data_IF_745784932311
#
_entry.id   IF_745784932311
#
_cell.length_a   1.000
_cell.length_b   1.000
_cell.length_c   1.000
_cell.angle_alpha   90.00
_cell.angle_beta   90.00
_cell.angle_gamma   90.00
#
_symmetry.space_group_name_H-M   'P 1'
#
loop_
_entity.id
_entity.type
_entity.pdbx_description
1 polymer ?
#
# COMPACT_ATOMS: atom_id res chain seq x y z
N UNK A 1 -18.92 12.60 18.43
CA UNK A 1 -19.88 12.95 17.45
C UNK A 1 -20.67 14.32 17.40
N UNK A 2 -19.81 15.49 18.06
CA UNK A 2 -20.13 16.55 18.07
C UNK A 2 -20.38 17.60 17.54
N UNK A 3 -20.62 17.21 16.22
CA UNK A 3 -20.60 17.57 15.07
C UNK A 3 -21.43 17.21 14.17
N UNK A 4 -21.78 15.82 13.98
CA UNK A 4 -22.67 15.29 12.80
C UNK A 4 -24.05 15.48 13.02
N UNK A 5 -24.64 15.05 12.06
CA UNK A 5 -25.69 15.39 12.19
C UNK A 5 -26.82 14.16 13.28
N UNK A 6 -27.68 14.46 13.52
CA UNK A 6 -28.20 12.82 14.18
C UNK A 6 -28.91 11.94 13.51
N UNK A 7 -28.14 10.62 13.46
CA UNK A 7 -29.02 9.73 12.54
C UNK A 7 -28.42 9.68 10.90
N UNK A 8 -27.57 10.42 10.95
CA UNK A 8 -26.26 10.21 9.43
C UNK A 8 -24.95 9.59 9.73
N UNK A 9 -25.28 9.01 8.49
CA UNK A 9 -23.73 7.93 8.59
C UNK A 9 -22.69 8.98 7.77
N UNK A 10 -21.32 8.59 8.04
CA UNK A 10 -20.41 9.23 7.42
C UNK A 10 -19.11 8.09 6.97
N UNK A 11 -18.83 8.30 5.80
CA UNK A 11 -18.16 7.43 4.97
C UNK A 11 -16.31 8.33 5.60
N UNK A 12 -15.78 8.17 6.05
CA UNK A 12 -14.22 8.05 6.48
C UNK A 12 -12.89 7.94 5.94
N UNK A 13 -13.32 7.58 4.99
CA UNK A 13 -12.22 6.90 3.47
C UNK A 13 -11.03 7.83 3.34
N UNK A 14 -10.18 6.66 3.06
CA UNK A 14 -8.57 7.67 2.96
C UNK A 14 -8.24 7.80 1.26
N UNK A 15 -7.54 8.27 0.76
CA UNK A 15 -6.59 8.75 -0.36
C UNK A 15 -7.03 7.64 -1.00
N UNK A 16 -7.48 7.32 -2.57
CA UNK A 16 -7.31 6.09 -3.10
C UNK A 16 -5.69 5.85 -3.30
N UNK A 17 -4.85 4.56 -3.26
CA UNK A 17 -4.13 4.40 -3.61
C UNK A 17 -3.60 2.71 -4.32
N UNK A 18 -3.19 2.98 -5.07
CA UNK A 18 -2.96 1.71 -5.87
C UNK A 18 -2.03 0.77 -5.39
N UNK A 19 -1.64 -0.82 -5.68
CA UNK A 19 -0.87 -1.53 -5.22
C UNK A 19 0.84 -1.18 -6.21
N UNK A 20 0.88 -0.46 -7.00
CA UNK A 20 2.08 -0.09 -7.61
C UNK A 20 2.37 1.48 -7.39
N UNK A 21 1.51 1.86 -6.40
CA UNK A 21 2.11 2.82 -6.07
C UNK A 21 2.62 3.00 -4.27
N UNK A 22 2.07 1.94 -3.76
CA UNK A 22 2.48 1.85 -2.34
C UNK A 22 3.68 0.97 -3.07
N UNK A 23 3.69 0.21 -4.07
CA UNK A 23 5.20 -0.40 -4.14
C UNK A 23 6.50 0.28 -4.50
N UNK A 24 5.96 1.46 -5.50
CA UNK A 24 7.19 2.80 -5.77
C UNK A 24 7.43 3.29 -4.33
N UNK A 25 6.76 3.89 -3.20
CA UNK A 25 6.60 4.71 -1.98
C UNK A 25 7.64 3.82 -0.96
N UNK A 26 7.27 2.42 -1.06
CA UNK A 26 7.93 1.83 -0.02
C UNK A 26 9.54 1.71 -0.37
N UNK A 27 9.48 1.27 -1.86
CA UNK A 27 11.04 1.20 -2.91
C UNK A 27 11.74 2.60 -2.90
N UNK A 28 11.39 3.71 -2.92
CA UNK A 28 11.85 5.18 -2.56
C UNK A 28 12.38 4.72 -1.36
N UNK A 29 11.48 5.31 -0.57
CA UNK A 29 12.23 5.18 1.04
C UNK A 29 12.97 4.09 1.13
N UNK A 30 13.47 2.81 0.59
CA UNK A 30 14.44 1.79 0.84
C UNK A 30 15.30 1.76 -0.24
N UNK A 31 15.36 3.49 -0.62
CA UNK A 31 16.59 3.78 -1.66
C UNK A 31 16.45 2.32 -2.85
N UNK A 32 15.78 2.14 -2.95
CA UNK A 32 15.97 1.17 -4.53
C UNK A 32 14.66 1.93 -5.96
N UNK A 33 15.97 1.99 -7.08
CA UNK A 33 15.85 2.10 -8.31
C UNK A 33 15.22 1.02 -8.71
N UNK A 34 14.28 0.39 -8.71
CA UNK A 34 13.84 -0.90 -9.61
C UNK A 34 12.93 -0.39 -9.84
N UNK A 35 12.60 -1.01 -11.20
CA UNK A 35 10.94 -0.92 -12.30
C UNK A 35 10.06 -1.28 -11.23
N UNK A 36 9.08 -1.03 -11.13
CA UNK A 36 7.47 -1.63 -10.28
C UNK A 36 7.25 -2.25 -11.70
N UNK A 37 7.20 -3.30 -11.67
CA UNK A 37 6.43 -4.27 -12.73
C UNK A 37 4.82 -4.10 -12.76
N UNK A 38 4.12 -3.48 -13.55
CA UNK A 38 2.22 -3.87 -13.35
C UNK A 38 2.00 -5.05 -14.35
N UNK A 39 2.09 -6.00 -13.46
CA UNK A 39 0.95 -6.96 -13.89
C UNK A 39 -0.34 -6.86 -14.40
N UNK A 40 -1.13 -6.83 -15.55
CA UNK A 40 -2.54 -6.80 -15.87
C UNK A 40 -3.32 -7.86 -15.18
N UNK A 41 -3.76 -6.68 -14.23
CA UNK A 41 -4.93 -8.29 -13.36
C UNK A 41 -5.91 -8.94 -14.43
N UNK A 42 -6.09 -8.37 -15.28
CA UNK A 42 -6.84 -9.58 -16.52
C UNK A 42 -5.90 -10.72 -16.58
N UNK A 43 -4.48 -10.46 -17.18
CA UNK A 43 -3.92 -11.91 -17.43
C UNK A 43 -3.72 -11.92 -15.62
N UNK A 44 -3.60 -12.04 -14.79
CA UNK A 44 -3.11 -12.57 -13.53
C UNK A 44 -4.64 -13.15 -13.11
N UNK A 45 -5.56 -13.14 -13.73
CA UNK A 45 -6.68 -13.87 -12.81
C UNK A 45 -6.72 -14.61 -13.93
N UNK A 46 -6.61 -14.85 -15.50
CA UNK A 46 -6.04 -16.04 -16.04
C UNK A 46 -5.43 -17.27 -15.50
N UNK A 47 -4.40 -16.83 -14.92
CA UNK A 47 -3.28 -17.82 -14.63
C UNK A 47 -3.85 -18.22 -13.13
N UNK A 48 -4.76 -17.41 -12.29
CA UNK A 48 -4.86 -17.71 -11.13
C UNK A 48 -5.19 -19.32 -10.52
N UNK A 49 -6.12 -20.11 -11.33
CA UNK A 49 -6.43 -21.14 -10.88
C UNK A 49 -5.14 -22.07 -11.13
N UNK A 50 -4.38 -22.26 -11.95
CA UNK A 50 -2.90 -22.69 -12.09
C UNK A 50 -1.79 -22.39 -11.20
N UNK A 51 -1.84 -21.37 -10.84
CA UNK A 51 -0.67 -21.18 -9.58
C UNK A 51 -1.50 -21.09 -8.06
N UNK A 52 -2.59 -21.18 -7.90
CA UNK A 52 -3.28 -21.83 -7.12
C UNK A 52 -3.55 -23.41 -6.97
N UNK A 53 -3.67 -24.08 -7.47
CA UNK A 53 -3.59 -25.32 -7.75
C UNK A 53 -2.12 -25.81 -7.39
N UNK A 54 -0.96 -24.97 -8.25
CA UNK A 54 0.38 -25.42 -7.68
C UNK A 54 0.62 -25.35 -6.45
N UNK A 55 0.23 -24.18 -5.63
CA UNK A 55 0.68 -23.87 -4.41
C UNK A 55 -0.05 -25.20 -3.24
N UNK A 56 -0.78 -25.30 -3.80
CA UNK A 56 -1.73 -26.21 -2.79
C UNK A 56 -1.05 -27.57 -2.51
N UNK A 57 -0.76 -27.90 -4.56
CA UNK A 57 0.15 -29.18 -3.98
C UNK A 57 1.55 -28.87 -3.43
N UNK A 58 2.13 -28.02 -3.75
CA UNK A 58 3.20 -27.64 -2.63
C UNK A 58 2.96 -27.55 -1.09
N UNK A 59 1.54 -27.61 -0.34
CA UNK A 59 1.63 -27.33 0.64
C UNK A 59 1.62 -25.93 1.14
N UNK A 60 2.27 -24.93 0.45
CA UNK A 60 1.31 -23.37 0.47
C UNK A 60 0.43 -22.55 0.13
N UNK A 61 -0.13 -22.09 1.45
CA UNK A 61 -1.63 -21.08 1.10
C UNK A 61 -1.21 -19.86 0.13
N UNK A 62 -2.10 -19.77 -1.12
CA UNK A 62 -1.83 -19.35 -2.60
C UNK A 62 -2.19 -17.98 -1.87
N UNK A 63 -0.97 -17.11 -2.78
CA UNK A 63 -1.03 -15.70 -2.33
C UNK A 63 -2.26 -15.06 -3.30
N UNK A 64 -2.19 -15.65 -4.77
CA UNK A 64 -3.39 -14.89 -5.34
C UNK A 64 -4.65 -15.94 -5.57
N UNK A 65 -5.41 -15.81 -5.01
CA UNK A 65 -6.73 -16.36 -5.50
C UNK A 65 -7.64 -15.73 -6.19
N UNK A 66 -8.59 -16.63 -7.18
CA UNK A 66 -9.49 -15.63 -8.24
C UNK A 66 -10.37 -14.86 -7.58
N UNK A 67 -10.64 -15.31 -6.03
CA UNK A 67 -11.26 -13.91 -5.06
C UNK A 67 -10.61 -13.14 -4.40
N UNK A 68 -8.89 -12.82 -4.20
CA UNK A 68 -8.53 -12.14 -4.23
C UNK A 68 -8.33 -11.00 -4.87
N UNK A 69 -7.87 -12.11 -6.39
CA UNK A 69 -7.82 -11.27 -7.40
C UNK A 69 -9.53 -9.85 -8.17
N UNK A 70 -10.66 -11.07 -7.63
CA UNK A 70 -11.97 -10.20 -7.92
C UNK A 70 -11.92 -8.91 -7.44
N UNK A 71 -11.67 -9.14 -5.44
CA UNK A 71 -11.70 -7.99 -4.74
C UNK A 71 -10.69 -6.84 -5.17
N UNK A 72 -9.62 -7.15 -5.48
CA UNK A 72 -8.67 -6.04 -5.84
C UNK A 72 -9.26 -5.45 -7.30
N UNK A 73 -10.43 -5.49 -7.91
CA UNK A 73 -10.94 -5.00 -9.01
C UNK A 73 -12.38 -4.66 -8.79
N UNK A 74 -12.77 -4.83 -7.70
CA UNK A 74 -13.71 -4.40 -7.37
C UNK A 74 -13.59 -2.63 -7.07
N UNK A 75 -14.85 -2.31 -7.51
CA UNK A 75 -14.61 -0.23 -6.83
C UNK A 75 -14.73 -0.08 -5.74
N UNK A 76 -13.57 0.07 -5.46
CA UNK A 76 -13.57 1.00 -3.45
C UNK A 76 -13.30 2.42 -3.87
N UNK A 77 -13.56 3.21 -4.74
CA UNK A 77 -14.40 4.39 -4.58
C UNK A 77 -15.34 5.00 -3.99
N UNK A 78 -14.74 5.18 -2.48
CA UNK A 78 -15.63 5.64 -1.79
C UNK A 78 -15.23 7.07 -1.67
N UNK A 79 -16.12 8.09 -1.58
CA UNK A 79 -16.14 9.32 -1.47
C UNK A 79 -16.09 9.73 0.30
N UNK A 80 -15.10 10.47 0.68
CA UNK A 80 -15.04 11.00 2.34
C UNK A 80 -16.03 12.81 2.17
N UNK A 81 -16.39 13.17 0.75
CA UNK A 81 -16.85 14.73 0.83
C UNK A 81 -17.35 14.99 1.88
N UNK A 82 -18.49 14.39 2.24
CA UNK A 82 -19.83 14.48 3.25
C UNK A 82 -19.24 14.39 4.84
N UNK A 83 -18.08 13.74 4.91
CA UNK A 83 -16.95 14.32 6.36
C UNK A 83 -16.85 15.29 5.87
N UNK A 84 -15.62 15.51 5.22
CA UNK A 84 -15.09 16.68 4.96
C UNK A 84 -15.85 17.83 5.44
N UNK A 85 -16.55 18.00 4.65
CA UNK A 85 -17.73 19.19 4.62
C UNK A 85 -18.04 19.47 5.57
N UNK A 86 -19.14 18.35 6.65
CA UNK A 86 -19.72 18.61 7.72
C UNK A 86 -19.06 18.67 8.93
N UNK A 87 -18.19 17.40 8.78
CA UNK A 87 -16.92 17.75 10.07
C UNK A 87 -15.74 17.78 10.05
N UNK A 88 -15.36 18.28 9.23
CA UNK A 88 -14.20 18.62 8.71
C UNK A 88 -13.22 18.15 8.92
N UNK A 89 -13.55 16.53 8.08
CA UNK A 89 -12.54 15.62 8.26
C UNK A 89 -11.63 15.61 7.00
N UNK A 90 -9.84 15.44 7.84
CA UNK A 90 -8.85 16.14 6.69
C UNK A 90 -8.39 14.32 6.35
N UNK A 91 -7.65 13.84 5.55
CA UNK A 91 -7.29 12.72 5.08
C UNK A 91 -5.19 12.95 5.25
N UNK A 92 -5.28 11.86 5.96
CA UNK A 92 -3.58 12.25 5.83
C UNK A 92 -2.95 12.09 4.38
N UNK A 93 -1.77 12.26 4.18
CA UNK A 93 -1.44 11.75 2.71
C UNK A 93 -0.89 10.53 2.90
N UNK A 94 -1.27 9.63 2.02
CA UNK A 94 -0.59 8.60 1.56
C UNK A 94 0.92 8.14 1.73
N UNK A 95 1.51 8.60 1.13
CA UNK A 95 3.15 9.02 1.09
C UNK A 95 3.41 8.40 2.75
N UNK A 96 3.18 9.61 3.24
CA UNK A 96 3.65 9.71 5.20
C UNK A 96 3.53 8.41 5.33
N UNK A 97 2.01 7.95 5.61
CA UNK A 97 1.40 7.06 6.23
C UNK A 97 2.20 5.67 6.10
N UNK A 98 2.58 5.56 4.51
CA UNK A 98 3.00 4.28 4.16
C UNK A 98 4.54 4.56 4.83
N UNK A 99 5.88 5.59 4.59
CA UNK A 99 6.46 5.95 5.48
C UNK A 99 6.46 5.16 7.02
N UNK A 100 5.33 6.12 7.47
CA UNK A 100 5.46 5.72 9.46
C UNK A 100 4.82 4.23 9.53
N UNK A 101 4.83 3.59 8.26
CA UNK A 101 4.60 2.08 8.52
C UNK A 101 5.20 1.43 8.61
N UNK A 102 6.46 1.90 7.41
CA UNK A 102 7.38 1.10 7.09
C UNK A 102 8.56 1.51 8.53
N UNK A 103 8.37 2.70 8.98
CA UNK A 103 9.14 3.08 10.43
C UNK A 103 8.80 1.91 11.38
N UNK A 104 7.57 1.99 11.94
CA UNK A 104 6.94 1.07 12.95
C UNK A 104 7.52 -0.58 12.44
N UNK A 105 7.20 -0.93 11.30
CA UNK A 105 8.03 -2.24 11.04
C UNK A 105 9.38 -2.48 11.69
N UNK A 106 10.28 -1.56 10.63
CA UNK A 106 11.52 -1.37 10.90
C UNK A 106 11.72 -1.71 12.54
N UNK A 107 11.06 -0.67 13.34
CA UNK A 107 11.24 -0.99 14.78
C UNK A 107 10.84 -2.44 15.66
N UNK A 108 9.80 -2.63 14.99
CA UNK A 108 8.95 -3.26 15.96
C UNK A 108 9.07 -5.12 15.78
N UNK A 109 9.36 -5.12 14.10
CA UNK A 109 9.85 -6.29 13.42
C UNK A 109 10.87 -6.36 12.74
N UNK A 110 12.17 -6.31 13.69
CA UNK A 110 13.27 -6.06 12.87
C UNK A 110 13.82 -7.25 11.78
N UNK A 111 13.17 -8.23 12.03
CA UNK A 111 13.83 -10.04 11.55
C UNK A 111 13.19 -9.84 10.10
N UNK A 112 12.34 -9.03 9.89
CA UNK A 112 11.62 -8.98 8.33
C UNK A 112 12.17 -8.06 7.24
N UNK A 113 13.36 -7.51 8.25
CA UNK A 113 14.04 -6.40 6.91
C UNK A 113 15.49 -6.80 7.28
N UNK A 114 16.32 -6.70 6.14
CA UNK A 114 17.79 -6.77 5.95
C UNK A 114 18.09 -5.51 6.68
N UNK A 115 19.65 -5.57 7.67
CA UNK A 115 19.81 -4.54 8.37
C UNK A 115 20.19 -3.56 7.54
N UNK A 116 20.32 -3.41 6.15
CA UNK A 116 21.00 -2.28 5.72
C UNK A 116 19.42 -1.88 5.31
N UNK A 117 18.44 -2.42 4.86
CA UNK A 117 16.66 -1.41 4.35
C UNK A 117 16.56 -1.20 6.23
N UNK A 118 16.77 -1.67 7.41
CA UNK A 118 16.56 -1.24 8.62
C UNK A 118 17.21 -0.22 8.98
N UNK A 119 18.46 0.32 8.59
CA UNK A 119 19.54 1.38 9.10
C UNK A 119 18.61 2.37 8.47
N UNK A 120 18.49 2.35 7.08
CA UNK A 120 17.58 3.27 6.20
C UNK A 120 16.53 3.92 6.32
N UNK A 121 15.48 2.71 6.93
CA UNK A 121 14.30 3.28 7.41
C UNK A 121 14.33 4.11 9.02
N UNK A 122 15.11 3.91 9.86
CA UNK A 122 15.25 4.37 10.82
C UNK A 122 16.27 6.03 10.75
N UNK A 123 16.62 6.44 9.56
CA UNK A 123 17.01 7.56 8.94
C UNK A 123 18.80 7.44 9.72
N UNK A 124 18.88 5.90 10.09
CA UNK A 124 20.92 5.31 10.26
C UNK A 124 21.21 5.70 8.58
N UNK A 125 21.42 6.69 7.69
CA UNK A 125 22.66 7.03 6.97
C UNK A 125 23.85 5.77 6.40
N UNK A 126 23.92 4.71 5.61
CA UNK A 126 24.94 4.70 5.14
C UNK A 126 25.07 5.90 3.80
N UNK A 127 25.49 6.20 4.04
CA UNK A 127 26.30 7.37 3.02
C UNK A 127 25.87 6.76 1.91
N UNK A 128 24.69 7.85 0.42
CA UNK A 128 25.25 7.86 -0.75
C UNK A 128 24.09 8.50 -0.71
N UNK A 129 24.14 9.79 -1.84
CA UNK A 129 22.76 10.62 -2.03
C UNK A 129 21.42 10.37 -2.42
N UNK A 130 20.16 10.43 -1.86
CA UNK A 130 19.05 10.06 -2.68
C UNK A 130 19.10 10.25 -3.93
N UNK A 131 19.24 9.93 -5.20
CA UNK A 131 18.67 10.15 -6.66
C UNK A 131 17.82 11.06 -6.66
N UNK A 132 17.18 12.13 -6.90
CA UNK A 132 16.15 12.88 -6.74
C UNK A 132 14.94 12.59 -7.92
N UNK A 133 14.05 12.72 -7.72
CA UNK A 133 12.75 12.66 -7.97
C UNK A 133 11.84 11.97 -7.36
N UNK A 134 10.80 12.99 -6.76
CA UNK A 134 9.55 12.26 -6.12
C UNK A 134 8.93 11.36 -7.54
N UNK A 135 8.06 10.61 -7.37
CA UNK A 135 7.41 10.00 -8.08
C UNK A 135 5.97 11.00 -8.43
N UNK A 136 5.71 11.10 -9.59
CA UNK A 136 4.55 12.11 -9.72
C UNK A 136 3.32 11.16 -9.43
N UNK A 137 2.52 12.11 -8.88
CA UNK A 137 1.36 11.16 -9.31
C UNK A 137 0.74 11.66 -10.28
N UNK A 138 0.12 9.79 -10.32
CA UNK A 138 -0.90 9.85 -11.80
C UNK A 138 -2.18 9.89 -11.51
#
# INVERSE_FOLDING_TARGET
>A
ALRGRVGEGYLLSGNRVSISQIMRYVRFRMGRSARVFEFSVRLAAKFAPMLEKAALKRGKKPLFTAYSLYTITCNANFSAKKAQEELGYSVRGSMRTIFDTLEWYAAARPELLTARARARLLGKRPGKKPGTALPRPV
#
